data_IF_668474817843
#
_entry.id   IF_668474817843
#
_cell.length_a   1.000
_cell.length_b   1.000
_cell.length_c   1.000
_cell.angle_alpha   90.00
_cell.angle_beta   90.00
_cell.angle_gamma   90.00
#
_symmetry.space_group_name_H-M   'P 1'
#
loop_
_entity.id
_entity.type
_entity.pdbx_description
1 polymer ?
#
# COMPACT_ATOMS: atom_id res chain seq x y z
N UNK A 1 20.31 4.29 24.98
CA UNK A 1 19.85 5.17 23.48
C UNK A 1 20.26 4.84 22.24
N UNK A 2 19.35 4.56 22.08
CA UNK A 2 18.96 4.11 20.93
C UNK A 2 19.94 4.58 19.09
N UNK A 3 19.59 5.73 19.30
CA UNK A 3 20.67 6.68 18.22
C UNK A 3 21.69 7.41 18.98
N UNK A 4 22.81 6.64 19.32
CA UNK A 4 23.88 7.78 19.90
C UNK A 4 24.92 7.12 19.02
N UNK A 5 25.20 7.71 18.23
CA UNK A 5 26.57 7.77 17.54
C UNK A 5 26.89 8.64 16.88
N UNK A 6 28.04 9.55 17.14
CA UNK A 6 28.80 10.86 16.97
C UNK A 6 28.72 11.65 15.17
N UNK A 7 27.68 10.96 14.46
CA UNK A 7 27.55 11.09 13.22
C UNK A 7 26.30 11.92 13.14
N UNK A 8 26.43 13.06 12.86
CA UNK A 8 24.60 14.04 12.71
C UNK A 8 23.72 13.15 11.47
N UNK A 9 24.64 12.53 10.31
CA UNK A 9 23.68 11.77 9.18
C UNK A 9 23.08 10.72 9.97
N UNK A 10 24.20 9.58 10.69
CA UNK A 10 23.37 8.58 11.40
C UNK A 10 22.23 8.67 12.36
N UNK A 11 22.42 9.35 12.91
CA UNK A 11 21.77 9.89 13.92
C UNK A 11 20.12 10.18 13.52
N UNK A 12 19.91 11.09 12.15
CA UNK A 12 19.00 11.67 11.65
C UNK A 12 18.65 10.37 10.56
N UNK A 13 19.07 9.69 9.86
CA UNK A 13 18.71 8.02 9.30
C UNK A 13 17.85 7.63 10.24
N UNK A 14 18.76 7.30 11.60
CA UNK A 14 17.93 6.28 12.90
C UNK A 14 16.53 6.74 13.10
N UNK A 15 16.46 8.05 13.36
CA UNK A 15 15.25 8.90 13.84
C UNK A 15 13.84 8.51 12.86
N UNK A 16 14.48 8.93 11.17
CA UNK A 16 13.71 8.68 10.18
C UNK A 16 13.20 7.72 10.37
N UNK A 17 14.17 6.29 10.14
CA UNK A 17 13.26 4.77 10.14
C UNK A 17 12.79 4.06 10.87
N UNK A 18 13.67 4.63 12.27
CA UNK A 18 12.92 4.10 13.63
C UNK A 18 11.76 4.52 13.97
N UNK A 19 11.70 5.59 13.95
CA UNK A 19 10.50 6.43 14.57
C UNK A 19 9.53 6.98 13.16
N UNK A 20 10.28 8.07 12.70
CA UNK A 20 8.96 9.08 12.04
C UNK A 20 8.43 7.90 10.59
N UNK A 21 9.04 7.05 10.36
CA UNK A 21 8.76 6.02 9.11
C UNK A 21 7.36 4.87 9.76
N UNK A 22 7.16 4.42 10.96
CA UNK A 22 6.32 3.67 11.74
C UNK A 22 5.11 4.48 12.01
N UNK A 23 5.64 5.74 12.53
CA UNK A 23 4.27 6.58 12.88
C UNK A 23 4.07 7.06 11.64
N UNK A 24 4.45 7.19 10.43
CA UNK A 24 3.81 7.48 9.21
C UNK A 24 2.72 6.69 8.38
N UNK A 25 3.42 5.11 8.68
CA UNK A 25 3.01 3.72 8.36
C UNK A 25 1.77 3.85 9.38
N UNK A 26 1.66 3.98 10.66
CA UNK A 26 0.70 4.05 11.72
C UNK A 26 -0.77 4.72 10.84
N UNK A 27 -0.42 5.82 10.86
CA UNK A 27 -1.41 7.16 10.65
C UNK A 27 -1.81 6.77 9.31
N UNK A 28 -0.71 6.28 8.27
CA UNK A 28 -1.43 6.02 6.68
C UNK A 28 -2.36 4.66 6.83
N UNK A 29 -2.15 3.95 7.72
CA UNK A 29 -3.13 2.37 7.94
C UNK A 29 -4.95 2.60 8.45
N UNK A 30 -4.61 4.01 9.68
CA UNK A 30 -5.85 4.35 9.98
C UNK A 30 -6.55 5.21 9.40
N UNK A 31 -6.22 5.87 8.42
CA UNK A 31 -6.70 6.79 7.53
C UNK A 31 -6.81 5.71 6.10
N UNK A 32 -6.42 4.84 5.54
CA UNK A 32 -7.03 4.11 4.69
C UNK A 32 -7.83 3.03 5.40
N UNK A 33 -7.86 2.76 6.18
CA UNK A 33 -8.69 1.45 7.26
C UNK A 33 -10.08 2.35 6.81
N UNK A 34 -10.33 3.44 7.78
CA UNK A 34 -11.26 4.53 7.81
C UNK A 34 -11.77 4.74 6.35
N UNK A 35 -10.98 5.03 5.51
CA UNK A 35 -11.48 5.15 4.06
C UNK A 35 -12.38 3.87 3.45
N UNK A 36 -11.74 3.06 3.84
CA UNK A 36 -12.13 1.70 3.53
C UNK A 36 -13.46 1.31 4.13
N UNK A 37 -13.75 1.31 5.39
CA UNK A 37 -15.13 1.59 5.74
C UNK A 37 -16.14 2.29 5.72
N UNK A 38 -15.52 3.27 5.26
CA UNK A 38 -16.45 5.04 5.30
C UNK A 38 -17.28 4.12 2.85
N UNK A 39 -16.38 3.65 2.41
CA UNK A 39 -16.54 3.42 0.87
C UNK A 39 -17.66 2.03 1.01
N UNK A 40 -17.15 1.10 2.16
CA UNK A 40 -17.79 -0.07 1.83
C UNK A 40 -19.16 0.49 2.37
N UNK A 41 -19.12 0.85 3.37
CA UNK A 41 -20.42 1.93 4.13
C UNK A 41 -21.58 2.36 3.13
N UNK A 42 -21.11 3.25 2.44
CA UNK A 42 -21.86 3.96 1.09
C UNK A 42 -21.96 2.88 -0.27
N UNK A 43 -21.28 1.92 -0.22
CA UNK A 43 -21.66 0.72 -1.23
C UNK A 43 -22.31 -0.02 -0.75
N UNK A 44 -23.38 0.00 0.20
CA UNK A 44 -24.05 -0.93 0.68
C UNK A 44 -25.51 -0.01 0.28
N UNK A 45 -25.75 1.09 0.11
CA UNK A 45 -26.61 2.20 0.11
C UNK A 45 -26.79 1.63 -1.60
N UNK A 46 -28.26 1.32 -2.08
CA UNK A 46 -28.35 0.82 -3.64
C UNK A 46 -28.33 1.98 -4.41
N UNK A 47 -28.46 2.96 -4.25
CA UNK A 47 -28.13 4.26 -4.74
C UNK A 47 -26.81 4.80 -5.66
N UNK A 48 -25.55 4.25 -4.26
CA UNK A 48 -24.35 4.35 -5.35
C UNK A 48 -23.56 2.85 -5.89
N UNK A 49 -24.68 1.70 -5.96
CA UNK A 49 -24.19 0.34 -6.28
C UNK A 49 -23.48 0.38 -7.48
N UNK A 50 -24.05 1.61 -8.17
CA UNK A 50 -23.67 1.73 -9.92
C UNK A 50 -21.86 2.18 -10.25
N UNK A 51 -21.31 2.79 -9.25
CA UNK A 51 -20.27 3.79 -8.94
C UNK A 51 -19.34 3.15 -9.45
N UNK A 52 -18.49 2.74 -10.18
CA UNK A 52 -17.53 1.66 -10.83
C UNK A 52 -15.93 2.50 -9.94
N UNK A 53 -16.14 3.94 -9.24
CA UNK A 53 -14.87 4.38 -9.17
C UNK A 53 -15.10 4.30 -7.61
N UNK A 54 -16.17 4.08 -6.93
CA UNK A 54 -16.13 3.81 -5.39
C UNK A 54 -15.42 2.40 -5.24
N UNK A 55 -15.55 1.30 -6.51
CA UNK A 55 -14.64 -0.06 -6.29
C UNK A 55 -13.50 0.30 -6.45
N UNK A 56 -12.91 1.33 -7.48
CA UNK A 56 -11.02 1.29 -7.77
C UNK A 56 -10.80 2.09 -6.63
N UNK A 57 -11.50 3.15 -5.74
CA UNK A 57 -11.14 3.79 -4.55
C UNK A 57 -10.61 2.71 -3.19
N UNK A 58 -11.86 1.72 -3.07
CA UNK A 58 -11.73 0.73 -2.06
C UNK A 58 -10.50 -0.14 -2.66
N UNK A 59 -10.11 -0.33 -3.55
CA UNK A 59 -8.94 -1.37 -4.24
C UNK A 59 -7.73 -0.78 -3.77
N UNK A 60 -7.43 0.66 -3.95
CA UNK A 60 -6.56 1.03 -3.93
C UNK A 60 -5.78 1.80 -2.68
N UNK A 61 -7.15 1.78 -1.87
CA UNK A 61 -6.93 1.74 0.10
C UNK A 61 -6.74 0.26 0.42
N UNK A 62 -7.28 -0.50 -0.10
CA UNK A 62 -6.60 -2.01 0.44
C UNK A 62 -5.00 -2.02 0.03
N UNK A 63 -4.78 -1.53 -1.41
CA UNK A 63 -3.36 -2.03 -1.98
C UNK A 63 -2.39 -1.13 -0.69
N UNK A 64 -2.94 0.49 -0.18
CA UNK A 64 -2.15 1.44 0.18
C UNK A 64 -1.98 0.39 1.55
N UNK A 65 -2.87 0.27 2.05
CA UNK A 65 -3.08 -0.31 3.49
C UNK A 65 -1.87 -1.39 3.65
N UNK A 66 -2.21 -2.36 2.53
CA UNK A 66 -1.18 -4.00 2.70
C UNK A 66 0.44 -3.37 2.17
N UNK A 67 0.40 -2.18 1.32
CA UNK A 67 2.05 -1.63 1.61
C UNK A 67 2.47 -0.87 2.48
N UNK A 68 1.80 -0.41 3.53
CA UNK A 68 2.19 0.26 4.76
C UNK A 68 2.28 -0.83 5.77
N UNK A 69 1.95 -2.09 5.84
CA UNK A 69 1.32 -2.82 6.83
C UNK A 69 3.03 -3.85 6.32
N UNK A 70 3.37 -4.16 5.17
CA UNK A 70 3.97 -4.43 4.84
C UNK A 70 5.38 -3.61 4.73
N UNK A 71 5.70 -2.31 4.62
CA UNK A 71 6.42 -1.67 4.59
C UNK A 71 7.19 -1.64 6.38
N UNK A 72 5.99 -2.36 7.04
CA UNK A 72 6.36 -2.30 8.56
C UNK A 72 7.32 -3.34 8.74
N UNK A 73 7.22 -4.28 7.86
CA UNK A 73 7.91 -5.96 8.07
C UNK A 73 9.71 -5.35 7.62
N UNK A 74 9.65 -4.93 6.27
CA UNK A 74 10.39 -4.84 5.23
C UNK A 74 11.52 -4.07 5.83
N UNK A 75 11.44 -2.80 6.07
CA UNK A 75 12.52 -1.54 6.32
C UNK A 75 11.91 -1.49 7.97
N UNK A 76 10.89 -1.68 8.67
CA UNK A 76 11.34 -1.15 10.54
C UNK A 76 12.27 -2.56 10.84
N UNK A 77 11.64 -3.83 10.90
CA UNK A 77 12.20 -4.59 11.05
C UNK A 77 13.95 -4.97 10.82
N UNK A 78 14.67 -5.11 9.71
CA UNK A 78 15.62 -4.97 9.76
C UNK A 78 16.69 -3.59 10.12
N UNK A 79 15.97 -2.17 10.41
CA UNK A 79 16.90 -1.56 10.85
C UNK A 79 16.52 -1.51 12.77
N UNK A 80 15.68 -2.24 12.77
CA UNK A 80 15.45 -2.25 14.48
C UNK A 80 16.86 -3.68 14.77
N UNK A 81 16.97 -4.66 13.90
CA UNK A 81 17.85 -5.69 14.25
C UNK A 81 19.40 -4.88 14.14
N UNK A 82 19.36 -3.70 13.22
CA UNK A 82 21.19 -3.35 13.13
C UNK A 82 21.23 -2.45 14.44
N UNK A 83 20.04 -1.74 14.77
CA UNK A 83 20.35 -0.57 16.09
C UNK A 83 20.03 -1.66 17.32
N UNK A 84 19.45 -2.66 17.50
CA UNK A 84 19.49 -3.64 18.84
C UNK A 84 20.54 -4.27 19.45
N UNK A 85 21.61 -3.89 19.04
CA UNK A 85 22.66 -4.91 18.87
C UNK A 85 23.63 -4.97 19.80
N UNK A 86 22.98 -3.71 20.88
CA UNK A 86 23.81 -3.80 22.27
C UNK A 86 23.00 -4.57 23.45
N UNK A 87 22.02 -4.84 23.37
CA UNK A 87 20.36 -4.77 24.40
C UNK A 87 20.48 -6.37 25.09
N UNK A 88 20.36 -7.66 24.08
CA UNK A 88 20.01 -8.75 24.59
C UNK A 88 19.89 -9.93 23.36
N UNK A 89 21.08 -10.94 23.52
CA UNK A 89 21.53 -11.75 22.55
C UNK A 89 19.98 -12.84 22.29
N UNK A 90 19.24 -13.30 22.83
CA UNK A 90 18.01 -14.22 22.21
C UNK A 90 17.12 -13.55 21.78
N UNK A 91 16.88 -11.98 22.22
CA UNK A 91 15.82 -11.55 21.36
C UNK A 91 16.48 -11.10 19.73
N UNK A 92 17.73 -10.62 19.92
CA UNK A 92 18.25 -10.83 18.45
C UNK A 92 18.10 -12.06 17.85
N UNK A 93 18.05 -13.64 17.98
CA UNK A 93 18.21 -14.53 17.05
C UNK A 93 16.46 -14.66 16.94
N UNK A 94 15.76 -14.29 17.91
CA UNK A 94 14.07 -14.54 17.09
C UNK A 94 13.83 -12.91 16.05
N UNK A 95 14.79 -12.12 16.17
CA UNK A 95 14.52 -10.79 14.87
C UNK A 95 14.94 -11.04 13.58
N UNK A 96 16.33 -11.99 13.81
CA UNK A 96 17.15 -12.22 12.66
C UNK A 96 16.08 -13.58 12.09
N UNK A 97 15.57 -14.46 12.54
CA UNK A 97 15.09 -15.20 11.88
C UNK A 97 13.29 -14.72 11.08
N UNK A 98 12.72 -13.78 12.32
CA UNK A 98 11.87 -13.30 11.63
C UNK A 98 12.09 -11.95 10.24
N UNK A 99 12.77 -11.25 10.28
CA UNK A 99 13.64 -10.91 9.40
C UNK A 99 14.26 -11.76 8.26
N UNK A 100 14.94 -12.86 8.34
CA UNK A 100 15.18 -13.52 6.78
C UNK A 100 13.78 -13.86 6.59
N UNK A 101 12.91 -14.48 6.91
CA UNK A 101 11.41 -14.89 6.15
C UNK A 101 10.59 -13.63 5.93
N UNK A 102 10.34 -12.57 6.56
CA UNK A 102 9.59 -11.42 6.42
C UNK A 102 10.32 -10.55 4.73
N UNK A 103 11.51 -10.80 4.92
CA UNK A 103 12.00 -9.90 3.69
C UNK A 103 11.93 -10.52 1.94
N UNK A 104 12.03 -11.94 2.68
CA UNK A 104 11.67 -13.21 1.60
C UNK A 104 10.27 -13.39 1.14
N UNK A 105 9.25 -12.82 1.59
CA UNK A 105 7.77 -12.89 1.24
C UNK A 105 7.03 -11.80 1.35
N UNK A 106 7.12 -10.62 2.02
CA UNK A 106 7.02 -9.20 2.54
C UNK A 106 7.73 -8.19 1.76
N UNK A 107 8.69 -8.38 0.50
CA UNK A 107 9.64 -7.40 -0.20
C UNK A 107 8.72 -7.71 -1.37
N UNK A 108 8.49 -8.96 -2.47
CA UNK A 108 8.17 -9.16 -3.34
C UNK A 108 5.90 -9.23 -3.20
N UNK A 109 5.24 -9.40 -1.78
CA UNK A 109 4.51 -9.01 -1.74
C UNK A 109 4.13 -7.18 -1.76
N UNK A 110 5.00 -6.36 -0.95
CA UNK A 110 5.22 -4.97 -0.65
C UNK A 110 5.24 -3.93 -2.82
N UNK A 111 6.08 -4.95 -2.98
CA UNK A 111 6.59 -4.43 -4.78
C UNK A 111 4.84 -4.37 -5.80
N UNK A 112 4.17 -5.58 -5.75
CA UNK A 112 3.14 -6.35 -5.91
C UNK A 112 2.34 -4.83 -5.66
N UNK A 113 2.01 -5.13 -4.41
CA UNK A 113 1.13 -4.07 -3.78
C UNK A 113 0.97 -2.80 -4.40
N UNK A 114 2.56 -2.19 -4.47
CA UNK A 114 2.99 -0.83 -5.34
C UNK A 114 2.51 -1.35 -6.59
N UNK A 115 3.02 -1.76 -7.34
CA UNK A 115 2.64 -2.13 -8.68
C UNK A 115 1.03 -2.08 -8.79
N UNK A 116 0.34 -3.08 -8.09
CA UNK A 116 -1.32 -2.38 -8.29
C UNK A 116 -1.98 -1.30 -7.69
N UNK A 117 -1.22 -0.74 -7.05
CA UNK A 117 -1.67 1.04 -6.77
C UNK A 117 -1.93 1.83 -7.94
N UNK A 118 -0.23 1.49 -8.51
CA UNK A 118 -0.28 2.00 -9.93
C UNK A 118 -0.94 1.95 -10.85
N UNK A 119 -1.35 1.16 -11.05
CA UNK A 119 -2.44 0.28 -12.08
C UNK A 119 -3.68 0.73 -11.82
N UNK A 120 -4.20 0.38 -10.59
CA UNK A 120 -5.46 0.96 -9.86
C UNK A 120 -5.64 2.44 -10.45
N UNK A 121 -4.49 3.41 -9.92
CA UNK A 121 -4.79 4.87 -10.19
C UNK A 121 -4.88 5.24 -12.00
N UNK A 122 -3.91 4.95 -12.26
CA UNK A 122 -4.58 4.58 -13.88
C UNK A 122 -5.72 4.55 -14.32
N UNK A 123 -6.47 3.37 -14.26
CA UNK A 123 -7.82 2.75 -14.08
C UNK A 123 -8.67 4.59 -13.14
N UNK A 124 -8.76 4.68 -12.34
CA UNK A 124 -8.93 5.56 -11.58
C UNK A 124 -9.21 7.08 -12.83
N UNK A 125 -7.60 7.53 -13.38
CA UNK A 125 -7.89 8.49 -14.58
C UNK A 125 -8.63 7.80 -15.77
N UNK A 126 -8.61 6.81 -15.90
CA UNK A 126 -9.47 6.39 -17.47
C UNK A 126 -10.79 6.45 -16.74
N UNK A 127 -11.04 5.92 -16.18
CA UNK A 127 -13.15 6.31 -15.69
C UNK A 127 -13.59 7.61 -15.38
N UNK A 128 -12.57 8.63 -15.35
CA UNK A 128 -12.64 10.12 -14.91
C UNK A 128 -12.36 11.13 -16.10
N UNK A 129 -11.35 10.23 -17.16
CA UNK A 129 -11.64 11.02 -18.66
C UNK A 129 -12.93 10.53 -19.03
N UNK A 130 -13.23 9.26 -18.95
CA UNK A 130 -14.61 8.41 -19.84
C UNK A 130 -15.71 9.63 -19.24
N UNK A 131 -15.65 9.61 -18.13
CA UNK A 131 -16.82 10.64 -17.61
C UNK A 131 -16.94 12.04 -18.36
N UNK A 132 -15.75 12.98 -18.37
CA UNK A 132 -15.68 13.64 -18.98
C UNK A 132 -16.02 14.02 -20.35
N UNK A 133 -15.34 13.29 -21.40
CA UNK A 133 -15.50 12.80 -22.76
C UNK A 133 -17.12 13.14 -22.98
N UNK A 134 -17.07 13.73 -24.24
CA UNK A 134 -17.84 13.98 -24.86
C UNK A 134 -18.95 12.85 -25.47
N UNK A 135 -19.78 12.53 -26.00
CA UNK A 135 -20.53 10.82 -25.96
C UNK A 135 -20.49 10.70 -27.52
N UNK A 136 -19.44 11.55 -28.65
CA UNK A 136 -19.05 11.37 -29.77
C UNK A 136 -17.51 11.05 -30.12
N UNK A 137 -17.04 10.78 -28.89
CA UNK A 137 -15.55 10.68 -28.59
C UNK A 137 -15.39 8.76 -29.10
N UNK A 138 -14.84 8.35 -29.90
CA UNK A 138 -14.20 6.56 -29.70
C UNK A 138 -14.02 5.95 -28.73
N UNK A 139 -12.81 7.21 -27.77
CA UNK A 139 -11.86 6.35 -26.77
C UNK A 139 -13.24 6.08 -25.41
N UNK A 140 -14.47 7.09 -25.69
CA UNK A 140 -15.36 6.78 -24.60
C UNK A 140 -16.12 5.43 -24.71
N UNK A 141 -16.20 4.95 -26.11
CA UNK A 141 -17.31 3.54 -26.08
C UNK A 141 -15.73 2.09 -26.20
N UNK A 142 -14.77 2.75 -26.28
CA UNK A 142 -13.63 1.73 -25.88
C UNK A 142 -12.95 1.26 -24.18
N UNK A 143 -13.18 2.67 -23.69
CA UNK A 143 -12.97 2.51 -22.26
C UNK A 143 -14.36 2.31 -21.24
N UNK A 144 -15.47 1.46 -21.99
CA UNK A 144 -16.45 0.93 -21.03
C UNK A 144 -16.26 -0.32 -20.80
N UNK A 145 -15.38 -1.23 -21.32
CA UNK A 145 -14.56 -2.09 -20.06
C UNK A 145 -14.16 -2.08 -18.48
N UNK A 146 -14.20 -0.22 -18.66
CA UNK A 146 -13.72 0.21 -17.01
C UNK A 146 -14.49 0.64 -16.63
N UNK A 147 -15.82 0.69 -17.01
CA UNK A 147 -17.14 0.77 -16.38
C UNK A 147 -17.75 -0.95 -15.51
N UNK A 148 -16.99 -1.67 -15.77
CA UNK A 148 -17.14 -3.08 -15.09
C UNK A 148 -16.14 -3.08 -14.22
N UNK A 149 -16.02 -2.63 -12.85
CA UNK A 149 -14.82 -2.17 -12.49
C UNK A 149 -13.96 -3.35 -12.04
N UNK A 150 -14.65 -4.70 -11.67
CA UNK A 150 -14.37 -5.80 -10.95
C UNK A 150 -13.18 -6.32 -11.74
N UNK A 151 -13.59 -6.31 -13.67
CA UNK A 151 -12.40 -7.30 -14.20
C UNK A 151 -11.19 -6.49 -13.88
N UNK A 152 -11.04 -5.07 -14.65
CA UNK A 152 -9.53 -4.54 -14.50
C UNK A 152 -9.15 -4.45 -13.41
N UNK A 153 -9.88 -4.28 -11.88
CA UNK A 153 -9.27 -4.76 -10.28
C UNK A 153 -8.49 -6.25 -10.56
N UNK A 154 -9.36 -6.90 -10.53
CA UNK A 154 -9.01 -8.32 -10.71
C UNK A 154 -8.11 -8.94 -11.28
N UNK A 155 -7.53 -8.47 -12.84
CA UNK A 155 -6.49 -8.77 -13.82
C UNK A 155 -5.31 -7.58 -13.54
N UNK A 156 -5.77 -6.69 -13.18
CA UNK A 156 -4.42 -5.77 -11.99
C UNK A 156 -3.93 -6.44 -11.00
N UNK A 157 -4.61 -6.82 -9.97
CA UNK A 157 -4.02 -7.50 -8.94
C UNK A 157 -3.61 -9.26 -9.24
N UNK A 158 -4.03 -9.71 -10.28
CA UNK A 158 -3.17 -11.33 -10.98
C UNK A 158 -2.41 -10.79 -11.39
N UNK A 159 -1.85 -9.56 -12.24
CA UNK A 159 -1.07 -9.37 -12.57
C UNK A 159 0.54 -8.89 -11.91
N UNK A 160 0.10 -7.85 -11.13
CA UNK A 160 0.96 -7.58 -9.97
C UNK A 160 1.38 -8.37 -9.00
N UNK A 161 0.81 -9.92 -8.71
CA UNK A 161 1.23 -11.18 -7.76
C UNK A 161 2.32 -11.94 -8.64
N UNK A 162 1.89 -11.83 -10.12
CA UNK A 162 2.96 -12.73 -11.36
C UNK A 162 4.32 -12.01 -11.71
N UNK A 163 4.45 -10.55 -11.14
CA UNK A 163 6.15 -9.71 -11.34
C UNK A 163 6.53 -10.10 -10.38
#
# INVERSE_FOLDING_TARGET
>A
MFCGKNDTFGGASCILVVFIEPILCCIGLVLNTACIIVFVSVSFHDYFRKTSLLLYLIAMCVCNSLQLLLSIFVLILPAAEEYALDSNRGAIEALSILNAYSVRIAYPLLLASNYASIWILTLICAQRFQAICHPSNVWKKRLQIVRNSRIPITLVLVLAIGE
#
